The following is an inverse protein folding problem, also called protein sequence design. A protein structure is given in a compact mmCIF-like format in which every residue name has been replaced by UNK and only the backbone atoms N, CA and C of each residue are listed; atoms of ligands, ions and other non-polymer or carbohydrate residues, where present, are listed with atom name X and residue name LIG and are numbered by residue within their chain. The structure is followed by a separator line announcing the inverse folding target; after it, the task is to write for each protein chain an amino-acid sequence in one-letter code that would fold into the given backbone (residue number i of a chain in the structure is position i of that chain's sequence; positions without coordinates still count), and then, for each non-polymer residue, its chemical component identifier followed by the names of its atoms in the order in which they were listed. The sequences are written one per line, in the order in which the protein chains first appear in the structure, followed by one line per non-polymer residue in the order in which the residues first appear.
data_IF_887426591042
#
_entry.id   IF_887426591042
#
_cell.length_a   1.000
_cell.length_b   1.000
_cell.length_c   1.000
_cell.angle_alpha   90.00
_cell.angle_beta   90.00
_cell.angle_gamma   90.00
#
_symmetry.space_group_name_H-M   'P 1'
#
loop_
_entity.id
_entity.type
_entity.pdbx_description
1 polymer ?
#
# COMPACT_ATOMS: atom_id res chain seq x y z
N UNK A 1 -0.37 20.28 -5.05
CA UNK A 1 -0.20 19.84 -6.16
C UNK A 1 -1.32 18.64 -6.10
N UNK A 2 -2.40 18.41 -7.54
CA UNK A 2 -3.27 16.68 -7.30
C UNK A 2 -2.12 15.66 -8.07
N UNK A 3 -2.13 14.51 -7.22
CA UNK A 3 -1.36 13.66 -7.39
C UNK A 3 -1.59 13.31 -9.05
N UNK A 4 -0.73 12.76 -9.52
CA UNK A 4 -0.94 12.17 -11.07
C UNK A 4 -0.19 11.18 -11.11
N UNK A 5 -0.94 9.43 -10.99
CA UNK A 5 -0.52 8.50 -11.18
C UNK A 5 0.93 8.44 -12.28
N UNK A 6 1.87 7.50 -12.47
CA UNK A 6 3.06 7.27 -13.24
C UNK A 6 2.71 5.92 -14.19
N UNK A 7 2.44 6.08 -15.39
CA UNK A 7 2.11 4.43 -15.89
C UNK A 7 2.74 4.64 -17.19
N UNK A 8 3.98 5.24 -17.20
CA UNK A 8 4.96 5.37 -18.28
C UNK A 8 6.42 5.90 -18.03
N UNK A 9 6.98 5.16 -18.73
CA UNK A 9 8.55 5.74 -18.25
C UNK A 9 8.83 7.44 -18.60
N UNK A 10 9.73 7.71 -17.47
CA UNK A 10 10.04 9.15 -17.45
C UNK A 10 10.02 9.78 -19.02
N UNK A 11 9.96 10.65 -19.64
CA UNK A 11 10.14 11.28 -20.91
C UNK A 11 12.01 11.84 -21.01
N UNK A 12 12.35 11.88 -22.36
CA UNK A 12 13.46 12.56 -22.67
C UNK A 12 13.56 13.71 -21.46
N UNK A 13 14.49 14.21 -21.13
CA UNK A 13 14.61 15.82 -20.67
C UNK A 13 13.86 16.09 -19.02
N UNK A 14 13.54 14.98 -18.60
CA UNK A 14 12.40 15.12 -17.14
C UNK A 14 13.94 15.42 -16.44
N UNK A 15 13.67 16.29 -15.59
CA UNK A 15 14.92 17.41 -14.61
C UNK A 15 15.04 16.20 -13.26
N UNK A 16 13.96 15.60 -12.96
CA UNK A 16 13.99 14.56 -11.91
C UNK A 16 14.91 13.19 -12.32
N UNK A 17 15.10 13.09 -13.65
CA UNK A 17 15.79 11.66 -13.66
C UNK A 17 17.05 11.55 -15.06
N UNK A 18 18.05 12.84 -14.51
CA UNK A 18 18.80 13.37 -15.07
C UNK A 18 19.97 13.69 -13.94
N UNK A 19 21.28 13.35 -14.07
CA UNK A 19 22.04 13.31 -13.26
C UNK A 19 22.40 14.95 -13.33
N UNK A 20 22.59 15.39 -14.29
CA UNK A 20 23.24 16.48 -14.56
C UNK A 20 22.38 17.72 -13.56
N UNK A 21 21.22 17.80 -13.59
CA UNK A 21 20.24 18.59 -13.39
C UNK A 21 19.94 18.35 -11.58
N UNK A 22 20.55 17.00 -11.49
CA UNK A 22 20.23 16.71 -9.97
C UNK A 22 21.28 16.76 -8.86
N UNK A 23 22.39 17.54 -9.41
CA UNK A 23 23.58 17.09 -8.88
C UNK A 23 24.15 16.73 -7.37
N UNK A 24 25.18 16.08 -7.03
CA UNK A 24 25.26 15.30 -5.98
C UNK A 24 24.81 13.55 -5.61
N UNK A 25 24.55 13.19 -7.03
CA UNK A 25 23.90 12.33 -6.44
C UNK A 25 25.04 11.20 -6.56
N UNK A 26 24.93 9.99 -5.53
CA UNK A 26 26.17 8.85 -5.32
C UNK A 26 26.17 8.26 -6.29
N UNK A 27 27.11 7.19 -6.42
CA UNK A 27 26.93 6.07 -7.81
C UNK A 27 25.68 5.05 -7.32
N UNK A 28 25.29 5.02 -5.89
CA UNK A 28 24.12 4.40 -6.17
C UNK A 28 22.84 4.47 -6.54
N UNK A 29 22.68 5.69 -7.29
CA UNK A 29 21.15 5.89 -7.91
C UNK A 29 21.78 5.71 -9.56
N UNK A 30 23.07 5.73 -9.91
CA UNK A 30 23.04 6.12 -11.70
C UNK A 30 23.02 4.28 -11.91
N UNK A 31 23.96 3.47 -11.14
CA UNK A 31 23.65 2.10 -11.82
C UNK A 31 24.46 1.76 -13.07
N UNK A 32 24.04 1.58 -14.25
CA UNK A 32 24.37 1.18 -15.05
C UNK A 32 23.38 1.82 -16.13
N UNK A 33 23.12 2.78 -16.68
CA UNK A 33 22.10 3.26 -17.50
C UNK A 33 21.79 2.98 -18.34
N UNK A 34 20.57 2.43 -19.34
CA UNK A 34 20.11 1.59 -20.47
C UNK A 34 19.69 2.22 -20.95
N UNK A 35 19.20 3.83 -20.39
CA UNK A 35 18.71 4.69 -21.02
C UNK A 35 19.01 6.18 -21.18
N UNK A 36 19.59 6.22 -22.40
CA UNK A 36 19.97 7.96 -22.41
C UNK A 36 18.94 9.12 -22.29
N UNK A 37 18.04 8.81 -22.37
CA UNK A 37 16.90 9.71 -22.32
C UNK A 37 16.43 10.04 -20.41
N UNK A 38 17.08 9.21 -19.49
CA UNK A 38 17.16 9.22 -18.54
C UNK A 38 18.10 8.78 -17.52
N UNK A 39 19.37 9.04 -17.59
CA UNK A 39 20.49 9.04 -17.20
C UNK A 39 20.36 7.65 -15.33
N UNK A 40 19.60 8.30 -14.83
CA UNK A 40 19.23 7.87 -13.82
C UNK A 40 18.50 6.19 -13.98
N UNK A 41 18.10 5.83 -15.19
CA UNK A 41 17.59 4.43 -15.41
C UNK A 41 18.28 3.91 -16.30
N UNK A 42 18.52 1.89 -15.84
CA UNK A 42 17.81 1.34 -14.85
C UNK A 42 18.29 1.36 -13.56
N UNK A 43 17.75 2.12 -12.77
CA UNK A 43 18.33 1.58 -11.29
C UNK A 43 16.88 1.94 -10.19
N UNK A 44 16.31 1.10 -9.94
CA UNK A 44 15.70 1.69 -9.20
C UNK A 44 15.47 2.21 -7.82
N UNK A 45 16.36 2.73 -7.53
CA UNK A 45 17.41 3.77 -6.17
C UNK A 45 16.74 4.82 -7.06
N UNK A 46 17.39 5.54 -8.28
CA UNK A 46 17.46 6.54 -9.03
C UNK A 46 15.89 6.63 -9.77
N UNK A 47 15.43 5.40 -9.94
CA UNK A 47 13.83 5.93 -10.26
C UNK A 47 12.99 6.62 -8.95
N UNK A 48 12.98 5.58 -7.76
CA UNK A 48 12.39 5.97 -6.88
C UNK A 48 13.03 7.34 -6.42
N UNK A 49 13.62 7.67 -6.39
CA UNK A 49 14.57 9.28 -6.14
C UNK A 49 13.84 10.19 -6.34
N UNK A 50 14.20 10.03 -8.20
CA UNK A 50 13.66 10.61 -9.05
C UNK A 50 11.66 10.76 -8.97
N UNK A 51 12.07 10.03 -8.75
CA UNK A 51 9.65 9.58 -8.72
C UNK A 51 9.85 10.81 -7.27
N UNK A 52 10.34 10.64 -6.49
CA UNK A 52 9.71 11.30 -4.83
C UNK A 52 9.50 12.64 -4.80
N UNK A 53 10.73 13.43 -5.49
CA UNK A 53 11.01 14.37 -5.93
C UNK A 53 10.34 15.08 -6.79
N UNK A 54 9.41 14.48 -7.87
CA UNK A 54 8.79 15.07 -9.11
C UNK A 54 7.30 14.65 -8.44
N UNK A 55 7.09 14.52 -7.64
CA UNK A 55 5.61 14.00 -7.34
C UNK A 55 5.39 15.37 -6.07
N UNK A 56 6.76 15.80 -5.80
CA UNK A 56 6.89 16.76 -4.79
C UNK A 56 6.98 18.37 -5.15
N UNK A 57 7.14 18.25 -6.71
CA UNK A 57 7.79 19.45 -7.49
C UNK A 57 9.03 20.27 -7.41
N UNK A 58 10.24 19.62 -6.38
CA UNK A 58 11.37 19.57 -6.41
C UNK A 58 12.32 19.28 -7.64
N UNK A 59 13.10 20.54 -7.53
CA UNK A 59 14.37 20.32 -8.19
C UNK A 59 15.32 19.58 -8.38
N UNK A 60 15.08 19.37 -6.58
CA UNK A 60 16.56 18.91 -6.43
C UNK A 60 16.11 17.88 -4.95
N UNK A 61 16.59 16.94 -4.22
CA UNK A 61 16.02 16.16 -3.02
C UNK A 61 15.64 16.82 -1.88
N UNK A 62 14.94 17.18 -1.56
CA UNK A 62 13.98 17.28 0.11
C UNK A 62 14.33 16.49 1.22
N UNK A 63 14.02 15.36 0.49
CA UNK A 63 13.19 14.62 1.68
C UNK A 63 14.60 13.20 1.68
N UNK A 64 14.53 12.49 0.48
CA UNK A 64 15.68 11.22 0.78
C UNK A 64 16.56 11.71 0.23
N UNK A 65 17.87 11.11 0.75
CA UNK A 65 19.64 11.59 0.50
C UNK A 65 19.77 10.10 -0.58
N UNK A 66 20.78 10.58 -1.32
CA UNK A 66 21.23 9.11 -2.14
C UNK A 66 21.95 8.28 -2.01
N UNK A 67 21.42 7.06 -1.04
CA UNK A 67 21.74 5.97 -0.48
C UNK A 67 21.44 4.61 -1.19
N UNK A 68 21.89 3.74 -1.18
CA UNK A 68 21.13 2.53 -1.31
C UNK A 68 19.87 2.37 -0.73
N UNK A 69 18.86 1.00 -1.61
CA UNK A 69 17.79 0.74 -1.01
C UNK A 69 17.21 1.20 0.07
N UNK A 70 17.57 0.07 0.92
CA UNK A 70 17.90 -0.80 2.11
C UNK A 70 18.03 0.89 3.05
N UNK A 71 18.68 1.18 2.62
CA UNK A 71 19.45 2.42 3.69
C UNK A 71 18.44 3.94 3.59
N UNK A 72 17.43 3.59 2.47
CA UNK A 72 16.52 5.40 2.31
C UNK A 72 15.83 5.17 4.09
N UNK A 73 15.16 4.38 4.78
CA UNK A 73 14.56 4.05 5.92
C UNK A 73 15.33 5.24 7.30
N UNK A 74 16.87 5.03 6.98
CA UNK A 74 17.58 5.70 7.80
C UNK A 74 17.71 7.29 7.34
N UNK A 75 17.82 7.67 5.86
CA UNK A 75 18.07 8.84 5.02
C UNK A 75 16.47 9.10 4.80
N UNK A 76 15.91 9.34 5.59
CA UNK A 76 14.22 9.73 5.08
C UNK A 76 14.19 11.27 5.19
N UNK A 77 15.18 11.83 5.21
CA UNK A 77 14.96 13.05 6.21
C UNK A 77 13.81 13.47 7.17
N UNK A 78 12.90 14.69 6.99
CA UNK A 78 11.50 14.48 8.10
C UNK A 78 10.29 13.52 7.65
N UNK A 79 10.68 12.97 6.56
CA UNK A 79 9.50 11.84 5.94
C UNK A 79 8.73 11.19 6.92
N UNK A 80 7.60 11.18 7.64
CA UNK A 80 7.25 10.00 8.43
C UNK A 80 7.58 8.74 7.84
N UNK A 81 7.56 7.57 8.07
CA UNK A 81 7.73 5.81 7.77
C UNK A 81 6.26 5.24 8.71
N UNK A 82 5.43 3.98 8.23
CA UNK A 82 4.38 3.78 8.42
C UNK A 82 4.62 1.97 7.69
N UNK A 83 3.90 1.40 7.95
CA UNK A 83 3.28 0.16 6.86
C UNK A 83 2.20 -0.03 6.78
N UNK A 84 1.31 1.12 6.56
CA UNK A 84 -0.24 1.53 6.26
C UNK A 84 0.35 2.18 4.82
N UNK A 85 -0.17 1.57 3.42
CA UNK A 85 0.34 2.08 1.96
C UNK A 85 -0.40 3.21 1.84
N UNK A 86 0.60 4.50 1.04
CA UNK A 86 -0.30 6.22 1.03
C UNK A 86 0.58 5.97 -0.54
N UNK A 87 -0.61 6.78 -1.48
CA UNK A 87 0.07 7.36 -2.46
C UNK A 87 0.81 8.30 -2.21
N UNK A 88 1.82 7.76 -3.22
CA UNK A 88 2.99 8.62 -3.57
C UNK A 88 4.42 8.31 -2.45
N UNK A 89 3.89 7.31 -1.82
CA UNK A 89 4.99 6.54 -0.68
C UNK A 89 5.99 5.74 -1.24
N UNK A 90 6.62 5.79 -1.17
CA UNK A 90 8.21 5.04 -1.11
C UNK A 90 8.43 3.74 -0.97
N UNK A 91 8.12 2.75 -1.07
CA UNK A 91 8.08 1.23 -0.53
C UNK A 91 10.15 0.78 -0.52
N UNK A 92 10.14 0.23 0.50
CA UNK A 92 11.22 -0.24 0.79
C UNK A 92 11.61 -1.18 1.20
N UNK A 93 12.33 -2.52 0.54
CA UNK A 93 12.58 -3.72 1.05
C UNK A 93 14.22 -3.71 1.06
N UNK A 94 14.56 -4.58 2.59
CA UNK A 94 16.37 -5.29 2.32
C UNK A 94 16.65 -6.69 1.78
N UNK A 95 17.19 -6.56 1.47
CA UNK A 95 17.91 -7.81 0.82
C UNK A 95 18.21 -8.47 1.78
N UNK A 96 18.62 -9.89 1.83
CA UNK A 96 19.27 -10.77 2.65
C UNK A 96 20.19 -11.17 2.31
N UNK A 97 21.47 -11.35 3.29
CA UNK A 97 23.08 -11.11 2.87
C UNK A 97 23.55 -10.21 1.65
N UNK A 98 24.33 -10.38 1.09
CA UNK A 98 24.72 -9.33 0.26
C UNK A 98 23.99 -8.88 -1.08
N UNK A 99 22.42 -9.15 -0.72
CA UNK A 99 21.41 -9.38 -1.93
C UNK A 99 21.30 -8.03 -1.60
N UNK A 100 21.39 -6.64 -2.85
CA UNK A 100 20.93 -5.33 -2.93
C UNK A 100 19.54 -5.29 -2.35
N UNK A 101 18.88 -4.27 -1.89
CA UNK A 101 17.82 -4.17 -1.20
C UNK A 101 16.72 -3.52 -2.37
N UNK A 102 15.66 -3.25 -2.60
CA UNK A 102 14.60 -2.74 -3.58
C UNK A 102 13.78 -1.85 -2.91
N UNK A 103 13.53 -0.90 -3.91
CA UNK A 103 12.67 0.44 -3.39
C UNK A 103 11.58 0.73 -4.88
N UNK A 104 10.34 0.95 -4.60
CA UNK A 104 9.12 1.51 -5.19
C UNK A 104 8.83 2.35 -5.30
N UNK A 105 7.63 3.11 -6.01
CA UNK A 105 7.16 4.71 -5.53
C UNK A 105 5.03 3.90 -5.63
N UNK A 106 4.78 3.97 -4.78
CA UNK A 106 2.98 3.81 -4.48
C UNK A 106 2.49 4.93 -5.42
N UNK A 107 1.84 4.66 -6.85
CA UNK A 107 0.93 5.11 -7.58
C UNK A 107 -0.04 5.00 -7.32
N UNK A 108 -0.95 4.21 -7.09
CA UNK A 108 -2.16 3.63 -6.46
C UNK A 108 -2.51 3.32 -5.40
N UNK A 109 -3.28 3.18 -4.45
CA UNK A 109 -3.45 2.07 -3.29
C UNK A 109 -4.98 1.89 -3.64
N UNK A 110 -5.22 0.67 -3.41
CA UNK A 110 -6.76 -0.37 -3.65
C UNK A 110 -6.95 -0.52 -2.38
N UNK A 111 -6.42 -1.16 -1.56
CA UNK A 111 -6.91 -0.93 -0.08
C UNK A 111 -5.52 -1.81 0.77
N UNK A 112 -5.66 -1.60 2.03
CA UNK A 112 -4.53 -1.75 2.66
C UNK A 112 -3.64 -3.36 2.48
N UNK A 113 -4.05 -4.21 1.78
CA UNK A 113 -2.93 -5.03 1.22
C UNK A 113 -2.67 -5.08 -0.34
N UNK A 114 -2.96 -4.18 -1.44
CA UNK A 114 -3.27 -4.18 -2.55
C UNK A 114 -2.72 -2.35 -3.17
N UNK A 115 -1.87 -2.43 -3.45
CA UNK A 115 -1.17 -1.26 -4.10
C UNK A 115 -0.95 -1.46 -5.65
N UNK A 116 -0.91 -0.51 -6.74
CA UNK A 116 -0.16 -0.26 -7.59
C UNK A 116 1.09 0.78 -7.81
N UNK A 117 2.29 0.04 -8.09
CA UNK A 117 3.64 0.86 -8.20
C UNK A 117 4.65 1.10 -9.39
N UNK A 118 4.93 2.20 -9.45
CA UNK A 118 6.40 2.34 -10.81
C UNK A 118 7.46 2.12 -9.73
N UNK A 119 8.27 1.47 -10.69
CA UNK A 119 9.80 0.80 -10.51
C UNK A 119 10.72 0.65 -11.90
N UNK A 120 12.22 0.31 -11.19
CA UNK A 120 13.05 0.41 -12.46
C UNK A 120 13.73 -0.94 -11.29
N UNK A 121 14.49 -1.33 -12.32
CA UNK A 121 16.00 -2.31 -11.62
C UNK A 121 17.17 -2.05 -12.35
N UNK A 122 18.01 -2.20 -11.05
CA UNK A 122 19.47 -1.99 -11.38
C UNK A 122 20.12 -2.94 -12.56
N UNK A 123 20.75 -2.14 -13.64
CA UNK A 123 20.99 -2.69 -15.03
C UNK A 123 19.74 -3.84 -15.85
N UNK A 124 18.26 -3.51 -15.50
CA UNK A 124 17.52 -3.89 -16.12
C UNK A 124 17.28 -3.46 -17.56
N UNK A 125 16.74 -4.76 -18.72
CA UNK A 125 17.01 -3.77 -19.75
C UNK A 125 15.61 -3.74 -20.05
N UNK A 126 14.56 -3.74 -19.05
CA UNK A 126 13.03 -2.68 -18.82
C UNK A 126 13.71 -1.64 -17.94
N UNK A 127 13.66 -0.25 -18.02
CA UNK A 127 14.16 0.65 -17.51
C UNK A 127 13.37 1.25 -16.34
N UNK A 128 11.76 0.81 -17.22
CA UNK A 128 10.58 1.21 -16.48
C UNK A 128 9.15 0.18 -16.41
N UNK A 129 8.43 -0.68 -15.49
CA UNK A 129 7.49 -0.78 -15.38
C UNK A 129 6.74 -0.65 -13.94
N UNK A 130 5.41 -0.62 -14.31
CA UNK A 130 3.74 -0.99 -12.96
C UNK A 130 4.30 -2.10 -13.24
N UNK A 131 3.56 -2.48 -11.36
CA UNK A 131 3.38 -3.51 -10.58
C UNK A 131 2.20 -3.75 -9.97
N UNK A 132 1.54 -4.84 -9.69
CA UNK A 132 0.37 -4.58 -8.47
C UNK A 132 1.22 -5.59 -7.46
N UNK A 133 0.78 -4.58 -6.47
CA UNK A 133 1.86 -5.63 -5.00
C UNK A 133 0.74 -5.56 -4.57
N UNK A 134 0.98 -7.27 -3.61
CA UNK A 134 0.17 -7.50 -2.65
C UNK A 134 0.98 -7.81 -1.19
N UNK A 135 0.28 -7.52 0.23
CA UNK A 135 0.70 -7.95 1.10
C UNK A 135 0.60 -9.08 1.43
N UNK A 136 1.13 -9.77 1.08
CA UNK A 136 1.28 -11.51 0.72
C UNK A 136 2.35 -11.56 2.76
N UNK A 137 1.83 -12.17 3.77
CA UNK A 137 2.92 -11.96 4.83
C UNK A 137 3.67 -10.83 4.97
N UNK A 138 2.95 -9.53 4.81
CA UNK A 138 4.28 -8.77 5.35
C UNK A 138 4.98 -8.23 4.23
N UNK A 139 5.41 -8.82 2.98
CA UNK A 139 6.66 -8.54 1.85
C UNK A 139 6.41 -8.12 0.97
N UNK A 140 4.66 -7.90 0.41
CA UNK A 140 4.33 -6.42 -0.74
C UNK A 140 4.69 -7.31 -2.34
N UNK A 141 4.84 -8.49 -2.54
CA UNK A 141 5.25 -8.96 -3.96
C UNK A 141 6.76 -9.56 -3.81
N UNK A 142 7.39 -9.43 -2.78
CA UNK A 142 8.52 -9.72 -2.96
C UNK A 142 8.79 -11.36 -2.59
N UNK A 143 10.07 -11.86 -2.98
CA UNK A 143 10.18 -13.59 -2.21
C UNK A 143 11.24 -12.97 -0.83
N UNK A 144 11.02 -14.73 -0.55
CA UNK A 144 12.00 -14.98 0.79
C UNK A 144 12.48 -14.05 1.11
N UNK A 145 13.85 -13.77 -0.09
CA UNK A 145 15.21 -12.88 -0.01
C UNK A 145 15.04 -11.68 0.24
N UNK A 146 13.77 -10.89 0.55
CA UNK A 146 13.47 -9.69 1.21
C UNK A 146 12.53 -9.40 1.98
N UNK A 147 13.20 -8.10 2.99
CA UNK A 147 12.53 -8.47 4.42
C UNK A 147 11.51 -7.01 3.95
N UNK A 148 10.71 -6.27 3.96
CA UNK A 148 9.92 -4.86 3.50
C UNK A 148 9.72 -3.97 5.34
N UNK A 149 10.47 -2.99 5.03
CA UNK A 149 11.25 -2.09 6.18
C UNK A 149 10.26 -1.33 6.17
N UNK A 150 9.20 -1.04 5.16
CA UNK A 150 7.94 0.26 5.45
C UNK A 150 7.66 1.23 4.22
N UNK A 151 6.94 1.86 4.43
CA UNK A 151 6.87 3.14 3.40
C UNK A 151 7.45 4.27 3.92
N UNK A 152 8.06 5.07 3.23
CA UNK A 152 8.51 6.66 3.03
C UNK A 152 7.48 7.43 3.19
N UNK A 153 6.38 8.09 3.72
CA UNK A 153 5.16 8.86 3.16
C UNK A 153 6.20 10.16 2.77
N UNK A 154 5.21 10.47 1.22
CA UNK A 154 5.96 11.74 0.77
C UNK A 154 4.80 13.01 1.22
N UNK A 155 5.47 13.84 2.04
CA UNK A 155 5.23 14.95 2.71
C UNK A 155 4.20 16.08 1.66
N UNK A 156 4.28 16.14 0.55
CA UNK A 156 3.60 16.50 -0.71
C UNK A 156 2.35 15.99 -0.95
N UNK A 157 2.26 15.34 -0.67
CA UNK A 157 0.63 14.30 -1.04
C UNK A 157 0.30 14.42 0.09
N UNK A 158 -0.65 15.82 0.42
CA UNK A 158 -1.66 15.74 1.19
C UNK A 158 -2.55 14.69 1.23
N UNK A 159 -3.24 13.80 2.06
CA UNK A 159 -4.24 12.76 2.45
C UNK A 159 -5.41 13.79 1.51
N UNK A 160 -5.80 13.68 0.35
CA UNK A 160 -7.30 13.42 0.12
C UNK A 160 -7.71 12.24 0.58
N UNK A 161 -8.60 12.27 2.02
CA UNK A 161 -9.29 11.42 2.71
C UNK A 161 -9.77 10.28 1.35
N UNK A 162 -9.43 9.52 1.20
CA UNK A 162 -9.92 8.41 0.29
C UNK A 162 -9.82 7.39 1.79
N UNK A 163 -11.58 7.44 2.06
CA UNK A 163 -12.01 6.63 2.39
C UNK A 163 -11.77 5.55 2.09
N UNK A 164 -11.16 4.29 2.41
CA UNK A 164 -10.52 3.44 1.98
C UNK A 164 -11.79 2.14 1.66
N UNK A 165 -11.93 1.88 -0.19
CA UNK A 165 -13.18 1.50 -1.04
C UNK A 165 -13.27 0.75 0.27
N UNK A 166 -14.81 0.86 0.79
CA UNK A 166 -15.22 0.04 1.36
C UNK A 166 -15.00 -1.48 0.90
N UNK A 167 -14.18 -2.53 1.54
CA UNK A 167 -13.87 -3.58 1.44
C UNK A 167 -15.20 -4.79 1.15
N UNK A 168 -15.99 -4.67 0.18
CA UNK A 168 -17.26 -5.74 0.05
C UNK A 168 -16.78 -6.99 0.92
N UNK A 169 -17.94 -7.50 1.71
CA UNK A 169 -17.94 -8.56 2.59
C UNK A 169 -18.14 -9.58 1.56
N UNK A 170 -17.83 -10.82 2.31
CA UNK A 170 -17.26 -12.20 1.69
C UNK A 170 -19.06 -12.40 0.99
N UNK A 171 -20.51 -11.79 1.93
CA UNK A 171 -21.56 -12.15 1.27
C UNK A 171 -21.87 -11.55 0.17
N UNK A 172 -21.38 -10.33 -0.14
CA UNK A 172 -21.45 -9.71 -1.40
C UNK A 172 -20.61 -9.36 -2.16
N UNK A 173 -19.82 -10.06 -2.24
CA UNK A 173 -19.03 -11.03 -3.33
C UNK A 173 -19.47 -12.17 -3.68
N UNK A 174 -19.82 -12.99 -2.79
CA UNK A 174 -20.84 -14.23 -3.19
C UNK A 174 -21.91 -13.98 -3.79
N UNK A 175 -22.49 -12.84 -3.74
CA UNK A 175 -24.00 -12.79 -4.42
C UNK A 175 -23.36 -12.38 -5.93
N UNK A 176 -21.85 -11.37 -5.72
CA UNK A 176 -21.38 -10.77 -7.29
C UNK A 176 -21.03 -12.08 -8.07
N UNK A 177 -20.55 -13.09 -7.62
CA UNK A 177 -20.32 -14.12 -7.88
C UNK A 177 -21.24 -15.26 -8.50
N UNK A 178 -22.48 -15.15 -7.59
CA UNK A 178 -23.51 -15.73 -8.37
C UNK A 178 -24.09 -15.06 -9.43
N UNK A 179 -24.11 -13.49 -9.43
CA UNK A 179 -24.76 -12.99 -10.72
C UNK A 179 -23.58 -13.36 -12.21
N UNK A 180 -22.44 -13.89 -11.62
CA UNK A 180 -21.53 -13.86 -12.91
C UNK A 180 -20.79 -12.81 -12.72
N UNK A 181 -20.85 -11.46 -11.93
CA UNK A 181 -19.68 -10.35 -12.29
C UNK A 181 -18.20 -10.78 -12.22
N UNK A 182 -17.66 -11.79 -11.27
CA UNK A 182 -16.56 -12.20 -11.47
C UNK A 182 -15.89 -13.16 -12.42
N UNK A 183 -16.85 -13.55 -13.39
CA UNK A 183 -16.23 -14.90 -14.05
C UNK A 183 -16.33 -16.25 -13.71
N UNK A 184 -16.10 -17.32 -14.04
CA UNK A 184 -15.98 -18.71 -13.82
C UNK A 184 -14.40 -19.08 -13.74
N UNK A 185 -14.74 -20.40 -13.08
CA UNK A 185 -13.33 -21.32 -12.95
C UNK A 185 -12.20 -20.49 -12.46
N UNK A 186 -11.17 -20.57 -12.90
CA UNK A 186 -10.09 -19.72 -12.54
C UNK A 186 -10.04 -18.49 -12.92
N UNK A 187 -10.67 -18.11 -14.30
CA UNK A 187 -11.06 -16.40 -14.36
C UNK A 187 -11.22 -15.98 -12.76
N UNK A 188 -12.36 -16.30 -12.23
CA UNK A 188 -12.87 -16.06 -11.17
C UNK A 188 -12.13 -16.21 -9.76
N UNK A 189 -11.40 -17.05 -9.90
CA UNK A 189 -9.98 -17.40 -8.78
C UNK A 189 -9.12 -15.69 -8.98
N UNK A 190 -8.37 -15.79 -10.26
CA UNK A 190 -7.61 -15.14 -10.60
C UNK A 190 -7.92 -13.21 -10.22
N UNK A 191 -9.39 -13.19 -10.59
CA UNK A 191 -9.78 -11.61 -10.63
C UNK A 191 -9.86 -11.60 -8.92
N UNK A 192 -10.55 -12.28 -8.59
CA UNK A 192 -11.37 -12.24 -6.69
C UNK A 192 -9.63 -12.44 -5.79
N UNK A 193 -8.62 -12.87 -6.38
CA UNK A 193 -7.46 -13.04 -5.50
C UNK A 193 -6.66 -11.84 -6.28
N UNK A 194 -6.37 -11.46 -7.23
CA UNK A 194 -6.37 -9.81 -7.58
C UNK A 194 -6.32 -8.83 -7.19
N UNK A 195 -8.10 -8.75 -6.84
CA UNK A 195 -8.70 -8.07 -5.96
C UNK A 195 -8.43 -8.16 -4.39
N UNK A 196 -7.69 -8.78 -4.04
CA UNK A 196 -7.13 -8.65 -2.79
C UNK A 196 -8.16 -9.98 -1.87
N UNK A 197 -8.85 -10.66 -2.30
CA UNK A 197 -9.99 -11.59 -1.46
C UNK A 197 -9.72 -12.69 -1.24
N UNK A 198 -10.30 -13.18 -0.68
CA UNK A 198 -9.91 -14.48 -0.68
C UNK A 198 -10.91 -15.39 -0.94
N UNK A 199 -10.34 -16.58 -2.68
CA UNK A 199 -11.04 -16.70 -3.73
C UNK A 199 -11.74 -18.26 -2.67
N UNK A 200 -11.25 -18.70 -1.38
CA UNK A 200 -11.62 -19.81 -0.83
C UNK A 200 -12.62 -19.64 -0.06
N UNK A 201 -12.66 -18.13 0.95
CA UNK A 201 -13.54 -18.20 1.75
C UNK A 201 -15.13 -17.64 0.78
N UNK A 202 -14.86 -16.44 -0.10
CA UNK A 202 -15.74 -16.25 -1.14
C UNK A 202 -16.35 -17.57 -1.53
N UNK A 203 -15.71 -18.72 -1.85
CA UNK A 203 -16.67 -19.62 -2.93
C UNK A 203 -17.10 -20.09 -2.03
N UNK A 204 -16.83 -20.69 -0.42
CA UNK A 204 -17.14 -21.58 0.13
C UNK A 204 -18.70 -20.47 0.47
N UNK A 205 -18.78 -19.23 0.95
CA UNK A 205 -19.83 -18.70 0.52
C UNK A 205 -20.83 -19.01 -0.06
N UNK A 206 -20.59 -18.46 -1.41
CA UNK A 206 -21.24 -18.95 -2.66
C UNK A 206 -21.74 -20.31 -2.32
N UNK A 207 -21.15 -21.67 -2.02
CA UNK A 207 -21.70 -22.66 -2.21
C UNK A 207 -22.68 -22.89 -0.76
N UNK A 208 -22.80 -21.97 0.63
CA UNK A 208 -23.27 -22.32 1.39
C UNK A 208 -25.02 -21.31 0.76
N UNK A 209 -24.88 -20.21 -0.09
CA UNK A 209 -25.84 -19.42 -0.66
C UNK A 209 -27.05 -20.64 -1.57
N UNK A 210 -25.79 -21.72 -2.25
CA UNK A 210 -26.51 -22.28 -3.45
C UNK A 210 -26.80 -23.23 -3.14
N UNK A 211 -26.46 -23.83 -1.42
CA UNK A 211 -26.97 -25.24 -1.11
C UNK A 211 -28.67 -24.91 -0.07
N UNK A 212 -29.11 -23.62 -0.36
CA UNK A 212 -29.95 -23.21 1.02
C UNK A 212 -29.36 -22.86 2.26
N UNK A 213 -28.23 -23.16 2.22
CA UNK A 213 -27.89 -23.30 3.82
C UNK A 213 -28.37 -21.59 3.99
N UNK A 214 -29.07 -20.90 3.78
CA UNK A 214 -29.15 -19.47 4.06
C UNK A 214 -29.59 -19.56 5.51
N UNK A 215 -28.79 -20.00 6.49
CA UNK A 215 -28.91 -19.34 7.69
C UNK A 215 -28.27 -17.61 7.16
N UNK A 216 -29.28 -17.13 7.89
CA UNK A 216 -29.61 -15.66 7.74
C UNK A 216 -28.50 -14.83 8.81
N UNK A 217 -26.97 -15.17 8.51
CA UNK A 217 -26.22 -13.92 8.94
C UNK A 217 -26.87 -13.21 9.13
N UNK A 218 -27.46 -12.60 9.52
CA UNK A 218 -27.79 -11.01 9.77
C UNK A 218 -26.54 -10.04 9.16
N UNK A 219 -27.18 -9.27 7.91
CA UNK A 219 -26.17 -8.25 7.37
C UNK A 219 -25.12 -7.80 8.47
N UNK A 220 -23.70 -8.41 8.08
CA UNK A 220 -23.08 -7.85 8.96
C UNK A 220 -22.56 -6.85 9.19
N UNK A 221 -23.57 -6.11 10.30
CA UNK A 221 -23.09 -5.09 10.66
C UNK A 221 -21.91 -4.34 10.95
N UNK A 222 -20.58 -5.04 10.66
CA UNK A 222 -19.75 -4.99 10.79
C UNK A 222 -19.04 -3.79 9.87
N UNK A 223 -18.35 -2.65 10.31
CA UNK A 223 -18.00 -1.51 9.89
C UNK A 223 -16.21 -1.91 10.44
N UNK A 224 -15.28 -1.57 9.47
CA UNK A 224 -14.27 -1.21 9.15
C UNK A 224 -13.65 -0.08 9.60
N UNK A 225 -13.15 0.51 10.90
CA UNK A 225 -13.23 2.14 11.35
C UNK A 225 -11.43 1.61 11.29
N UNK A 226 -10.83 3.05 10.94
CA UNK A 226 -9.35 3.36 11.21
C UNK A 226 -9.17 4.15 12.20
N UNK A 227 -8.54 4.06 13.36
CA UNK A 227 -8.48 5.19 14.00
C UNK A 227 -7.64 6.65 13.87
N UNK A 228 -8.06 7.64 14.06
CA UNK A 228 -7.48 8.72 13.76
C UNK A 228 -7.03 9.75 15.37
N UNK A 229 -6.34 10.74 14.71
CA UNK A 229 -6.13 11.68 15.89
C UNK A 229 -7.10 12.19 16.72
N UNK A 230 -6.96 12.01 17.77
CA UNK A 230 -7.88 12.25 18.86
C UNK A 230 -9.34 11.07 19.08
N UNK A 231 -8.61 9.99 18.31
CA UNK A 231 -9.94 9.28 18.90
C UNK A 231 -9.91 8.53 19.88
N UNK A 232 -11.11 8.38 20.38
CA UNK A 232 -11.02 7.41 21.99
C UNK A 232 -12.15 6.24 21.11
N UNK A 233 -11.65 5.03 22.04
CA UNK A 233 -12.93 4.12 22.03
C UNK A 233 -14.43 4.22 22.55
N UNK A 234 -14.50 5.16 23.44
CA UNK A 234 -15.91 5.95 23.85
C UNK A 234 -16.23 6.90 22.79
N UNK A 235 -15.87 7.73 21.80
CA UNK A 235 -15.73 8.30 20.68
C UNK A 235 -16.98 7.47 20.21
N UNK A 236 -15.72 6.84 19.58
CA UNK A 236 -16.16 5.38 18.16
C UNK A 236 -16.90 4.95 18.55
N UNK A 237 -17.10 4.15 19.76
CA UNK A 237 -18.92 3.74 20.07
C UNK A 237 -19.64 4.82 20.42
N UNK A 238 -19.95 5.94 20.31
CA UNK A 238 -20.98 7.05 20.27
C UNK A 238 -21.23 7.36 18.62
N UNK A 239 -20.52 7.14 18.03
CA UNK A 239 -20.58 7.84 16.70
C UNK A 239 -21.19 6.38 15.84
N UNK A 240 -20.74 5.26 16.38
CA UNK A 240 -21.21 4.13 15.32
C UNK A 240 -21.98 2.89 16.07
N UNK A 241 -22.15 2.92 17.66
CA UNK A 241 -22.76 2.23 18.21
C UNK A 241 -23.84 2.83 18.82
N UNK A 242 -24.27 4.34 18.72
CA UNK A 242 -25.32 5.31 18.80
C UNK A 242 -25.26 5.38 20.96
N UNK A 243 -23.98 4.84 21.29
CA UNK A 243 -23.59 5.26 23.00
C UNK A 243 -22.24 4.50 22.49
N UNK A 244 -21.53 5.87 23.91
CA UNK A 244 -19.94 6.03 23.84
C UNK A 244 -19.76 3.99 24.88
N UNK A 245 -21.14 4.43 26.09
CA UNK A 245 -20.55 3.18 26.74
C UNK A 245 -20.58 1.71 26.36
N UNK A 246 -21.33 1.38 25.12
CA UNK A 246 -20.69 0.24 24.59
C UNK A 246 -18.88 -0.19 24.24
N UNK A 247 -18.30 1.29 24.63
CA UNK A 247 -16.76 1.13 24.26
C UNK A 247 -16.31 -0.36 24.24
N UNK A 248 -16.76 -1.29 25.10
CA UNK A 248 -16.50 -2.41 25.39
C UNK A 248 -16.43 -3.60 25.04
N UNK A 249 -16.99 -3.32 23.48
CA UNK A 249 -17.70 -4.19 22.92
C UNK A 249 -16.59 -4.35 21.82
N UNK A 250 -16.38 -2.56 21.29
CA UNK A 250 -15.24 -2.54 20.49
C UNK A 250 -13.82 -3.11 20.86
N UNK A 251 -13.92 -2.89 21.98
CA UNK A 251 -12.64 -3.44 22.93
C UNK A 251 -12.28 -5.02 22.48
N UNK A 252 -13.28 -5.58 22.63
CA UNK A 252 -13.29 -6.83 23.13
C UNK A 252 -12.74 -7.34 21.54
N UNK A 253 -14.20 -7.10 20.40
CA UNK A 253 -13.40 -7.41 19.24
C UNK A 253 -12.57 -7.21 18.63
N UNK A 254 -11.50 -6.34 19.24
CA UNK A 254 -10.36 -5.64 18.45
C UNK A 254 -8.53 -5.85 19.57
N UNK A 255 -9.26 -7.15 20.54
CA UNK A 255 -8.21 -6.58 21.93
C UNK A 255 -7.15 -7.38 21.14
N UNK A 256 -6.63 -7.96 20.29
CA UNK A 256 -5.82 -8.61 19.31
C UNK A 256 -5.00 -7.08 18.67
N UNK A 257 -5.38 -6.47 18.20
CA UNK A 257 -4.78 -5.09 17.83
C UNK A 257 -4.48 -4.12 18.83
N UNK A 258 -5.53 -3.83 19.91
CA UNK A 258 -5.20 -2.59 20.68
C UNK A 258 -4.28 -3.32 21.68
N UNK A 259 -4.25 -4.67 22.46
CA UNK A 259 -3.63 -5.04 23.34
C UNK A 259 -3.99 -4.94 24.57
N UNK A 260 -3.77 -4.98 25.44
CA UNK A 260 -4.07 -5.04 27.33
C UNK A 260 -5.06 -3.82 27.52
N UNK A 261 -3.89 -2.74 26.87
CA UNK A 261 -5.09 -1.54 27.30
C UNK A 261 -5.87 -0.98 26.53
N UNK A 262 -7.17 -0.64 26.80
CA UNK A 262 -8.08 -0.07 26.26
C UNK A 262 -7.71 1.52 25.85
N UNK A 263 -7.42 1.93 26.87
CA UNK A 263 -6.75 3.65 26.58
C UNK A 263 -5.62 3.57 25.90
N UNK A 264 -5.45 2.68 25.20
CA UNK A 264 -3.70 3.15 24.19
C UNK A 264 -4.53 2.71 22.78
N UNK A 265 -5.27 3.28 22.52
CA UNK A 265 -5.29 3.06 21.28
C UNK A 265 -4.58 4.00 20.10
N UNK A 266 -4.35 3.51 19.04
CA UNK A 266 -2.99 4.19 18.01
C UNK A 266 -3.83 4.68 17.01
N UNK A 267 -3.07 5.84 16.47
CA UNK A 267 -3.60 6.41 14.67
C UNK A 267 -3.14 5.42 13.74
N UNK A 268 -4.23 4.93 12.69
CA UNK A 268 -3.68 3.74 11.94
C UNK A 268 -4.07 2.36 12.20
N UNK A 269 -4.84 2.00 13.74
CA UNK A 269 -5.34 0.73 14.33
C UNK A 269 -6.75 0.23 13.43
N UNK A 270 -6.74 -0.45 12.58
CA UNK A 270 -7.96 -0.68 12.10
C UNK A 270 -8.97 -1.32 13.07
N UNK A 271 -10.29 -0.98 13.41
CA UNK A 271 -11.06 -2.16 14.17
C UNK A 271 -11.89 -2.31 13.53
N UNK A 272 -12.91 -3.47 13.88
CA UNK A 272 -13.61 -4.52 13.44
C UNK A 272 -15.13 -3.95 14.40
N UNK A 273 -16.24 -3.18 14.19
CA UNK A 273 -17.17 -2.42 14.61
C UNK A 273 -18.24 -3.19 14.54
N UNK A 274 -19.15 -4.21 14.98
CA UNK A 274 -20.30 -5.08 15.23
C UNK A 274 -21.53 -3.62 15.50
N UNK A 275 -22.63 -3.41 14.36
CA UNK A 275 -23.53 -2.73 15.09
C UNK A 275 -24.12 -3.74 15.46
#
# INVERSE_FOLDING_TARGET
MAFTMRTTKPGAGNKYYIRKAQGGYSNAIYGKPTDSECNVLSNCVGFAYGRFNEIGGYGYCKYLAPVNAENFIQYKGSCEVGMVPKVGACMVWEGKGDLAGHVAIVEKVYDNNHVYTSESGYGSKNPFWNSHRYNNNGRWGCNSNYKFLGFIYNPAVKEEVIEAPVRKSVDELAREVIRGDWGNGQDRKDRLTAAGYNYSEVQGRVNEILRGNVSSAPASNVITYTVKRGDTLWGIAARYLGNGSRWPEIYNANKAVIGSNPNLIRVGQVFRITK
#
